data_IF_345214035707
#
_entry.id   IF_345214035707
#
_cell.length_a   1.000
_cell.length_b   1.000
_cell.length_c   1.000
_cell.angle_alpha   90.00
_cell.angle_beta   90.00
_cell.angle_gamma   90.00
#
_symmetry.space_group_name_H-M   'P 1'
#
loop_
_entity.id
_entity.type
_entity.pdbx_description
1 polymer ?
#
# COMPACT_ATOMS: atom_id res chain seq x y z
N UNK A 1 -9.13 -36.99 0.08
CA UNK A 1 -9.32 -35.83 0.01
C UNK A 1 -8.21 -34.84 0.05
N UNK A 2 -7.32 -34.59 -1.29
CA UNK A 2 -5.60 -34.30 -0.82
C UNK A 2 -6.03 -32.81 -0.83
N UNK A 3 -5.10 -32.42 0.63
CA UNK A 3 -5.25 -30.85 1.02
C UNK A 3 -5.00 -29.84 0.44
N UNK A 4 -5.61 -28.80 -0.29
CA UNK A 4 -5.16 -27.99 -1.28
C UNK A 4 -3.86 -27.34 -0.72
N UNK A 5 -2.61 -26.88 -0.85
CA UNK A 5 -1.70 -26.15 -0.72
C UNK A 5 -2.30 -24.99 -0.51
N UNK A 6 -2.54 -24.43 1.11
CA UNK A 6 -2.99 -23.11 1.54
C UNK A 6 -1.73 -21.79 0.49
N UNK A 7 -2.40 -21.25 -0.16
CA UNK A 7 -1.67 -20.68 -0.77
C UNK A 7 -1.25 -19.59 0.27
N UNK A 8 0.62 -19.47 0.34
CA UNK A 8 1.55 -19.06 0.75
C UNK A 8 1.27 -17.32 1.02
N UNK A 9 0.56 -16.95 -0.86
CA UNK A 9 0.52 -15.52 -1.03
C UNK A 9 -0.66 -14.91 -0.04
N UNK A 10 -1.12 -15.28 1.24
CA UNK A 10 -2.05 -14.35 1.68
C UNK A 10 -1.19 -13.61 3.24
N UNK A 11 -0.21 -14.00 3.79
CA UNK A 11 0.79 -14.15 4.62
C UNK A 11 1.54 -12.80 4.50
N UNK A 12 2.17 -11.89 3.49
CA UNK A 12 2.81 -11.31 3.34
C UNK A 12 2.04 -10.03 2.60
N UNK A 13 0.97 -9.65 2.33
CA UNK A 13 0.16 -8.23 1.73
C UNK A 13 0.22 -7.81 2.95
N UNK A 14 0.07 -7.79 4.21
CA UNK A 14 -0.37 -7.14 5.55
C UNK A 14 1.34 -6.39 5.31
N UNK A 15 2.26 -6.90 5.26
CA UNK A 15 3.39 -6.69 5.67
C UNK A 15 4.02 -5.43 4.87
N UNK A 16 3.73 -5.73 3.77
CA UNK A 16 3.83 -4.95 2.37
C UNK A 16 2.94 -3.76 2.23
N UNK A 17 1.67 -3.97 2.46
CA UNK A 17 0.64 -2.30 3.38
C UNK A 17 1.02 -2.20 4.15
N UNK A 18 1.95 -2.19 5.29
CA UNK A 18 2.07 -1.98 6.31
C UNK A 18 3.90 -1.09 5.86
N UNK A 19 4.14 -1.15 5.20
CA UNK A 19 5.79 -0.67 4.61
C UNK A 19 5.87 0.01 3.84
N UNK A 20 4.29 0.51 3.11
CA UNK A 20 4.20 1.47 1.98
C UNK A 20 3.79 2.57 2.79
N UNK A 21 2.43 2.14 4.08
CA UNK A 21 2.10 3.26 4.72
C UNK A 21 3.31 4.06 5.58
N UNK A 22 3.86 3.12 6.28
CA UNK A 22 5.59 3.94 6.73
C UNK A 22 6.36 4.84 5.92
N UNK A 23 6.01 4.46 4.79
CA UNK A 23 6.95 5.33 3.10
C UNK A 23 6.41 6.23 3.39
N UNK A 24 5.03 6.71 3.25
CA UNK A 24 4.25 7.88 3.43
C UNK A 24 4.41 8.61 4.44
N UNK A 25 4.40 8.04 5.49
CA UNK A 25 4.72 8.43 6.60
C UNK A 25 6.28 9.29 6.52
N UNK A 26 7.64 8.64 6.32
CA UNK A 26 8.53 9.08 6.25
C UNK A 26 8.85 10.20 5.35
N UNK A 27 8.39 9.84 3.58
CA UNK A 27 8.00 10.81 3.00
C UNK A 27 7.57 12.13 3.17
N UNK A 28 6.56 12.04 4.01
CA UNK A 28 5.82 13.18 4.43
C UNK A 28 7.13 13.87 5.47
N UNK A 29 7.33 13.57 6.26
CA UNK A 29 8.74 14.15 7.23
C UNK A 29 9.76 14.96 6.07
N UNK A 30 9.80 13.94 5.00
CA UNK A 30 10.93 14.90 4.68
C UNK A 30 10.45 15.75 3.77
N UNK A 31 9.48 15.87 3.02
CA UNK A 31 9.04 16.93 1.99
C UNK A 31 7.98 17.30 2.12
N UNK A 32 7.48 18.82 1.66
CA UNK A 32 6.07 19.21 1.88
C UNK A 32 5.64 19.22 0.20
N UNK A 33 4.79 18.20 0.26
CA UNK A 33 3.99 17.80 -1.44
C UNK A 33 2.70 17.66 -0.52
N UNK A 34 1.91 18.22 -1.88
CA UNK A 34 0.94 18.20 -1.88
C UNK A 34 -0.45 17.05 -1.79
N UNK A 35 0.19 15.70 -2.60
CA UNK A 35 -0.61 14.60 -2.73
C UNK A 35 0.61 13.28 -2.79
N UNK A 36 -0.05 12.54 -2.05
CA UNK A 36 0.90 11.26 -2.38
C UNK A 36 0.19 10.21 -3.31
N UNK A 37 1.11 9.72 -3.96
CA UNK A 37 0.53 8.58 -5.06
C UNK A 37 1.48 7.19 -5.14
N UNK A 38 0.83 6.16 -4.95
CA UNK A 38 1.50 4.69 -4.58
C UNK A 38 0.59 4.06 -5.76
N UNK A 39 2.32 3.13 -6.33
CA UNK A 39 1.78 2.53 -7.13
C UNK A 39 2.07 1.30 -6.68
N UNK A 40 1.28 -0.17 -7.39
CA UNK A 40 1.17 -1.22 -6.29
C UNK A 40 0.83 -2.57 -7.09
N UNK A 41 1.42 -3.56 -6.65
CA UNK A 41 0.62 -4.71 -7.66
C UNK A 41 -0.61 -4.85 -7.17
N UNK A 42 -1.71 -5.46 -8.50
CA UNK A 42 -3.45 -5.74 -8.28
C UNK A 42 -3.38 -5.94 -6.67
N UNK A 43 -2.61 -7.57 -6.27
CA UNK A 43 -3.05 -7.84 -5.20
C UNK A 43 -2.64 -6.65 -3.52
N UNK A 44 -1.89 -6.47 -3.80
CA UNK A 44 -1.74 -5.26 -2.48
C UNK A 44 -2.58 -3.80 -2.64
N UNK A 45 -2.35 -3.70 -3.86
CA UNK A 45 -3.60 -2.20 -4.03
C UNK A 45 -5.23 -2.72 -3.63
N UNK A 46 -6.03 -3.59 -4.18
CA UNK A 46 -7.20 -4.06 -3.58
C UNK A 46 -6.89 -4.01 -2.05
N UNK A 47 -6.01 -4.89 -1.68
CA UNK A 47 -5.95 -5.38 -0.26
C UNK A 47 -6.01 -3.47 0.40
N UNK A 48 -5.05 -3.07 0.03
CA UNK A 48 -4.90 -1.44 0.26
C UNK A 48 -6.59 -0.48 0.71
N UNK A 49 -7.11 -0.75 -0.42
CA UNK A 49 -8.51 -0.53 -1.05
C UNK A 49 -9.79 -1.06 -0.04
N UNK A 50 -9.42 -2.30 0.07
CA UNK A 50 -10.58 -3.02 0.95
C UNK A 50 -9.81 -3.19 2.35
N UNK A 51 -9.22 -4.33 2.85
CA UNK A 51 -8.90 -4.96 3.98
C UNK A 51 -8.36 -4.02 4.80
N UNK A 52 -7.17 -3.33 4.45
CA UNK A 52 -6.26 -2.17 4.96
C UNK A 52 -6.82 -0.78 4.72
N UNK A 53 -7.87 -0.56 4.29
CA UNK A 53 -8.48 0.88 3.72
C UNK A 53 -8.62 1.77 4.83
N UNK A 54 -9.34 1.16 6.24
CA UNK A 54 -9.32 2.02 7.53
C UNK A 54 -7.42 2.69 7.71
N UNK A 55 -6.94 1.57 8.14
CA UNK A 55 -5.20 2.12 8.28
C UNK A 55 -4.77 2.93 7.26
N UNK A 56 -5.15 3.07 5.92
CA UNK A 56 -4.81 3.88 5.12
C UNK A 56 -5.74 5.26 5.29
N UNK A 57 -6.95 5.03 5.64
CA UNK A 57 -7.53 5.94 5.84
C UNK A 57 -6.73 7.34 7.13
N UNK A 58 -6.44 6.69 8.14
CA UNK A 58 -6.12 6.91 9.54
C UNK A 58 -4.40 7.78 8.54
N UNK A 59 -3.46 7.27 7.76
CA UNK A 59 -2.38 7.78 7.57
C UNK A 59 -2.51 9.08 6.64
N UNK A 60 -3.66 8.80 5.46
CA UNK A 60 -4.69 9.98 4.88
C UNK A 60 -4.50 11.10 6.14
N UNK A 61 -5.56 10.69 6.71
CA UNK A 61 -5.67 12.06 8.47
C UNK A 61 -4.55 12.30 9.11
N UNK A 62 -3.37 11.31 9.10
CA UNK A 62 -2.42 12.09 9.66
C UNK A 62 -1.78 12.70 9.27
N UNK A 63 -1.07 12.27 7.86
CA UNK A 63 -0.39 13.69 7.25
C UNK A 63 -1.32 14.51 6.62
N UNK A 64 -2.38 14.44 6.49
CA UNK A 64 -3.53 15.77 6.65
C UNK A 64 -3.28 16.23 4.37
N UNK A 65 -2.70 15.12 3.79
CA UNK A 65 -2.89 15.11 2.58
C UNK A 65 -3.45 13.72 1.48
N UNK A 66 -3.54 14.39 0.33
CA UNK A 66 -4.28 12.97 -0.27
C UNK A 66 -3.73 11.86 -0.41
N UNK A 67 -4.46 10.81 -0.36
CA UNK A 67 -2.90 9.53 -0.90
C UNK A 67 -3.97 8.45 -1.38
N UNK A 68 -3.45 8.24 -2.66
CA UNK A 68 -4.08 7.84 -4.24
C UNK A 68 -3.24 6.14 -4.14
N UNK A 69 -4.27 5.30 -4.59
CA UNK A 69 -3.66 3.97 -4.86
C UNK A 69 -3.94 3.99 -5.90
N UNK A 70 -2.55 3.32 -7.35
CA UNK A 70 -3.11 3.29 -8.65
C UNK A 70 -2.28 1.92 -8.64
N UNK A 71 -2.83 0.40 -9.75
CA UNK A 71 -2.54 -0.44 -9.94
C UNK A 71 -1.29 -0.27 -10.80
N UNK A 72 -0.65 -1.10 -10.88
CA UNK A 72 0.45 -1.15 -11.67
C UNK A 72 0.97 -3.20 -11.77
N UNK A 73 0.20 -3.41 -13.02
CA UNK A 73 0.16 -4.67 -13.27
C UNK A 73 1.09 -5.54 -13.46
N UNK A 74 2.71 -4.43 -13.53
CA UNK A 74 3.73 -5.06 -13.95
C UNK A 74 4.75 -5.56 -12.93
N UNK A 75 3.76 -4.97 -11.35
CA UNK A 75 4.67 -5.00 -10.53
C UNK A 75 4.06 -6.26 -9.27
N UNK A 76 5.12 -7.31 -9.08
CA UNK A 76 5.25 -8.13 -7.63
C UNK A 76 4.66 -7.62 -6.54
N UNK A 77 4.05 -8.75 -5.64
CA UNK A 77 3.72 -8.54 -4.11
C UNK A 77 4.76 -7.30 -3.84
N UNK A 78 5.87 -7.41 -3.83
CA UNK A 78 7.12 -6.70 -2.73
C UNK A 78 7.43 -5.17 -3.73
N UNK A 79 6.76 -4.84 -4.61
CA UNK A 79 7.08 -3.81 -5.09
C UNK A 79 6.38 -2.99 -4.81
N UNK A 80 6.80 -1.55 -4.75
CA UNK A 80 5.35 -0.96 -4.77
C UNK A 80 6.52 1.09 -4.81
N UNK A 81 5.52 1.78 -5.14
CA UNK A 81 6.41 3.25 -5.30
C UNK A 81 5.30 3.85 -4.46
N UNK A 82 6.23 5.03 -3.99
CA UNK A 82 5.46 6.25 -3.13
C UNK A 82 6.15 7.36 -3.86
N UNK A 83 5.22 7.81 -4.97
CA UNK A 83 5.59 9.26 -5.03
C UNK A 83 4.49 10.23 -4.67
N UNK A 84 5.85 11.29 -4.74
CA UNK A 84 5.39 12.84 -4.14
C UNK A 84 4.96 13.75 -5.49
N UNK A 85 3.70 14.39 -5.31
CA UNK A 85 3.05 15.27 -6.47
C UNK A 85 2.38 16.97 -5.85
#
# INVERSE_FOLDING_TARGET
MPNLPRSRNGENRGNVCYEIMREIVRVHHAYDSDRFLVYASPAVAEALKGEESHSLAEVEIFVGKQVKVQIEPLYNQEQFDVVMM
#
